data_IF_334233795188
#
_entry.id   IF_334233795188
#
_cell.length_a   1.000
_cell.length_b   1.000
_cell.length_c   1.000
_cell.angle_alpha   90.00
_cell.angle_beta   90.00
_cell.angle_gamma   90.00
#
_symmetry.space_group_name_H-M   'P 1'
#
loop_
_entity.id
_entity.type
_entity.pdbx_description
1 polymer ?
#
# COMPACT_ATOMS: atom_id res chain seq x y z
N UNK A 1 0.85 -29.74 -28.51
CA UNK A 1 1.70 -28.90 -27.81
C UNK A 1 0.96 -27.37 -27.59
N UNK A 2 0.06 -27.14 -27.07
CA UNK A 2 -0.18 -25.44 -26.32
C UNK A 2 -0.11 -25.93 -24.94
N UNK A 3 0.62 -25.47 -24.13
CA UNK A 3 1.24 -25.18 -23.04
C UNK A 3 1.97 -24.17 -22.66
N UNK A 4 1.99 -22.99 -24.16
CA UNK A 4 2.72 -22.03 -23.80
C UNK A 4 1.58 -20.70 -23.93
N UNK A 5 1.00 -21.25 -24.08
CA UNK A 5 -0.02 -19.71 -24.99
C UNK A 5 -0.70 -19.00 -24.11
N UNK A 6 -0.90 -19.75 -22.40
CA UNK A 6 -1.66 -19.42 -21.69
C UNK A 6 -0.84 -18.89 -20.18
N UNK A 7 -0.27 -17.21 -20.56
CA UNK A 7 0.06 -17.02 -19.45
C UNK A 7 -0.84 -16.48 -18.22
N UNK A 8 -1.06 -16.84 -17.44
CA UNK A 8 -2.16 -17.35 -16.32
C UNK A 8 -1.30 -15.93 -15.55
N UNK A 9 -0.09 -16.27 -14.85
CA UNK A 9 0.75 -15.34 -14.23
C UNK A 9 0.94 -13.33 -14.64
N UNK A 10 0.64 -13.33 -16.01
CA UNK A 10 0.66 -12.16 -16.36
C UNK A 10 -0.81 -11.20 -16.51
N UNK A 11 -1.58 -12.21 -16.80
CA UNK A 11 -2.51 -11.44 -16.84
C UNK A 11 -3.27 -11.57 -15.06
N UNK A 12 -3.29 -12.20 -14.38
CA UNK A 12 -3.36 -12.11 -13.31
C UNK A 12 -2.82 -10.94 -12.10
N UNK A 13 -1.48 -10.65 -12.58
CA UNK A 13 -0.15 -9.86 -12.34
C UNK A 13 -0.54 -8.50 -12.73
N UNK A 14 -1.91 -8.21 -13.68
CA UNK A 14 -2.64 -6.39 -13.39
C UNK A 14 -3.54 -6.26 -13.21
N UNK A 15 -3.76 -7.44 -12.05
CA UNK A 15 -4.73 -6.80 -11.36
C UNK A 15 -4.60 -6.21 -10.16
N UNK A 16 -3.09 -6.63 -9.59
CA UNK A 16 -3.21 -6.15 -7.99
C UNK A 16 -3.13 -4.65 -8.57
N UNK A 17 -3.83 -3.27 -7.19
CA UNK A 17 -3.51 -2.04 -7.57
C UNK A 17 -3.74 -1.75 -5.67
N UNK A 18 -2.92 -0.99 -5.57
CA UNK A 18 -3.00 -0.47 -4.04
C UNK A 18 -2.68 1.13 -3.72
N UNK A 19 -3.41 1.73 -3.11
CA UNK A 19 -2.82 3.06 -2.76
C UNK A 19 -2.84 2.95 -1.11
N UNK A 20 -1.68 3.04 -0.41
CA UNK A 20 -1.64 3.06 1.07
C UNK A 20 -1.43 4.51 1.39
N UNK A 21 -2.15 4.81 2.30
CA UNK A 21 -2.64 5.84 3.23
C UNK A 21 -2.52 5.93 4.87
N UNK A 22 -1.67 6.54 4.99
CA UNK A 22 -1.59 7.19 7.00
C UNK A 22 -2.53 8.45 6.93
N UNK A 23 -3.26 8.34 7.75
CA UNK A 23 -4.32 9.33 8.31
C UNK A 23 -3.56 9.39 9.83
N UNK A 24 -3.65 10.66 10.56
CA UNK A 24 -3.45 11.11 11.68
C UNK A 24 -4.57 11.87 12.12
N UNK A 25 -5.11 11.74 13.25
CA UNK A 25 -6.54 12.16 13.70
C UNK A 25 -7.60 11.91 12.99
N UNK A 26 -7.86 11.09 11.99
CA UNK A 26 -8.25 11.33 11.04
C UNK A 26 -8.36 12.71 9.61
N UNK A 27 -6.99 13.07 9.78
CA UNK A 27 -6.75 13.85 8.39
C UNK A 27 -6.06 13.22 7.68
N UNK A 28 -5.71 13.36 6.74
CA UNK A 28 -4.59 12.15 5.66
C UNK A 28 -3.11 13.46 6.17
N UNK A 29 -2.43 12.49 6.35
CA UNK A 29 -0.90 12.53 6.51
C UNK A 29 0.15 12.46 5.14
N UNK A 30 -0.12 11.30 5.03
CA UNK A 30 0.66 10.88 3.09
C UNK A 30 0.13 9.68 2.95
N UNK A 31 0.31 9.04 1.30
CA UNK A 31 -0.39 8.65 0.78
C UNK A 31 0.71 8.19 -0.07
N UNK A 32 0.88 7.15 -0.82
CA UNK A 32 1.52 6.17 -1.69
C UNK A 32 1.32 6.68 -2.79
N UNK A 33 1.57 6.72 -4.11
CA UNK A 33 1.12 6.18 -5.70
C UNK A 33 0.38 4.85 -5.54
N UNK A 34 -0.13 4.80 -6.55
CA UNK A 34 -0.71 3.68 -7.00
C UNK A 34 0.30 2.52 -7.04
N UNK A 35 0.39 1.65 -6.06
CA UNK A 35 1.09 0.41 -6.19
C UNK A 35 0.91 -0.88 -7.16
N UNK A 36 1.76 -1.34 -7.68
CA UNK A 36 1.30 -2.79 -8.55
C UNK A 36 2.44 -3.69 -8.01
N UNK A 37 2.52 -5.16 -8.60
CA UNK A 37 3.14 -5.79 -8.12
C UNK A 37 4.56 -5.70 -8.32
N UNK A 38 5.25 -4.72 -9.57
CA UNK A 38 6.43 -4.80 -9.65
C UNK A 38 7.03 -3.13 -8.64
N UNK A 39 6.74 -2.52 -8.55
CA UNK A 39 6.65 -1.37 -7.61
C UNK A 39 7.40 -1.68 -6.78
N UNK A 40 8.60 -1.15 -6.29
CA UNK A 40 9.33 -0.98 -5.34
C UNK A 40 8.34 -0.64 -3.69
N UNK A 41 9.00 -1.30 -2.61
CA UNK A 41 8.52 -1.26 -1.42
C UNK A 41 7.99 0.52 -1.35
N UNK A 42 7.23 0.85 -1.35
CA UNK A 42 6.85 2.71 -0.44
C UNK A 42 7.23 2.49 0.66
N UNK A 43 7.96 3.70 0.99
CA UNK A 43 8.25 4.19 2.22
C UNK A 43 8.22 5.45 2.78
N UNK A 44 6.80 5.00 4.05
CA UNK A 44 6.50 6.60 4.86
C UNK A 44 7.32 7.11 5.60
N UNK A 45 7.85 8.08 6.11
CA UNK A 45 8.48 8.80 6.77
C UNK A 45 8.04 10.24 7.28
N UNK A 46 6.67 10.10 8.51
CA UNK A 46 5.63 10.89 8.41
C UNK A 46 6.15 11.40 9.74
N UNK A 47 5.91 12.47 10.14
CA UNK A 47 6.45 13.47 11.52
C UNK A 47 4.58 13.19 12.00
N UNK A 48 4.61 12.65 13.08
CA UNK A 48 3.73 12.38 14.01
C UNK A 48 3.50 13.38 15.23
N UNK A 49 2.67 14.67 14.86
CA UNK A 49 2.53 15.62 15.84
C UNK A 49 2.50 15.58 17.17
N UNK A 50 3.00 16.36 18.27
CA UNK A 50 2.90 15.73 19.07
C UNK A 50 1.38 16.16 19.77
N UNK A 51 0.88 15.26 20.82
CA UNK A 51 -0.62 15.00 21.08
C UNK A 51 -1.11 14.23 20.45
N UNK A 52 -1.19 13.71 19.11
CA UNK A 52 -1.85 13.21 18.50
C UNK A 52 -2.10 11.93 19.22
N UNK A 53 -3.67 11.21 18.74
CA UNK A 53 -3.95 10.11 19.52
C UNK A 53 -4.32 8.99 18.71
N UNK A 54 -4.38 8.99 17.13
CA UNK A 54 -4.83 7.81 16.65
C UNK A 54 -4.01 8.32 15.01
N UNK A 55 -3.22 6.74 15.02
CA UNK A 55 -2.46 6.57 13.66
C UNK A 55 -4.01 5.83 12.82
N UNK A 56 -4.50 6.07 11.52
CA UNK A 56 -4.67 4.67 10.99
C UNK A 56 -3.88 4.70 9.47
N UNK A 57 -3.61 3.62 9.43
CA UNK A 57 -2.84 2.72 8.26
C UNK A 57 -3.63 2.11 7.33
N UNK A 58 -4.13 2.65 6.25
CA UNK A 58 -5.33 2.41 5.01
C UNK A 58 -4.75 2.22 4.14
N UNK A 59 -5.16 1.05 3.77
CA UNK A 59 -4.91 -0.06 1.88
C UNK A 59 -5.96 -0.05 1.24
N UNK A 60 -6.16 0.75 0.42
CA UNK A 60 -7.17 1.21 -0.39
C UNK A 60 -6.96 0.80 -2.18
N UNK A 61 -8.18 0.11 -2.55
CA UNK A 61 -8.21 -0.76 -4.36
C UNK A 61 -7.60 -0.03 -5.15
N UNK A 62 -7.06 1.48 -5.19
CA UNK A 62 -7.31 2.03 -6.29
C UNK A 62 -8.14 2.64 -7.25
N UNK A 63 -9.34 2.53 -7.04
CA UNK A 63 -10.32 2.35 -8.07
C UNK A 63 -10.62 1.33 -8.69
N UNK A 64 -10.07 0.39 -8.75
CA UNK A 64 -10.48 -0.98 -9.56
C UNK A 64 -11.21 -1.69 -8.96
N UNK A 65 -11.24 -1.80 -7.86
CA UNK A 65 -11.19 -2.93 -6.75
C UNK A 65 -10.62 -4.12 -6.19
N UNK A 66 -10.93 -4.25 -5.21
CA UNK A 66 -10.06 -5.23 -4.32
C UNK A 66 -9.45 -6.47 -4.73
N UNK A 67 -9.99 -6.97 -5.77
CA UNK A 67 -9.21 -8.30 -6.47
C UNK A 67 -7.97 -8.39 -6.51
N UNK A 68 -7.37 -9.42 -5.56
CA UNK A 68 -5.87 -9.96 -5.62
C UNK A 68 -5.29 -9.00 -5.13
N UNK A 69 -5.59 -8.07 -3.91
CA UNK A 69 -4.95 -6.73 -3.88
C UNK A 69 -4.41 -6.93 -2.20
N UNK A 70 -3.46 -8.10 -1.70
CA UNK A 70 -2.76 -8.83 -1.31
C UNK A 70 -1.96 -7.44 -0.38
N UNK A 71 -1.94 -6.70 0.70
CA UNK A 71 -0.88 -5.57 1.23
C UNK A 71 -0.49 -5.57 2.81
N UNK A 72 0.59 -5.66 2.71
CA UNK A 72 1.79 -5.71 4.03
C UNK A 72 1.84 -4.88 4.19
N UNK A 73 1.94 -3.96 5.46
CA UNK A 73 2.99 -2.70 6.31
C UNK A 73 4.13 -3.05 6.76
N UNK A 74 5.23 -3.38 6.13
CA UNK A 74 6.44 -4.34 6.58
C UNK A 74 7.10 -3.23 7.22
N UNK A 75 7.90 -3.71 8.55
CA UNK A 75 8.46 -3.11 9.57
C UNK A 75 7.87 -1.54 9.87
N UNK A 76 6.16 -1.85 9.99
CA UNK A 76 6.18 -0.60 10.44
C UNK A 76 6.17 -0.45 11.97
N UNK A 77 6.25 1.28 12.29
CA UNK A 77 6.77 1.10 13.74
C UNK A 77 6.97 2.78 13.69
N UNK A 78 7.21 3.14 15.26
CA UNK A 78 8.12 4.43 15.12
C UNK A 78 9.09 5.04 15.84
N UNK A 79 9.59 5.83 15.76
CA UNK A 79 10.75 6.26 15.99
C UNK A 79 11.36 7.06 16.85
N UNK A 80 11.61 7.41 17.77
CA UNK A 80 12.03 8.27 18.69
C UNK A 80 12.94 8.74 18.56
N UNK A 81 13.07 10.59 18.16
CA UNK A 81 13.96 11.62 18.15
C UNK A 81 14.82 11.33 19.34
N UNK A 82 16.22 11.33 19.21
CA UNK A 82 16.99 10.79 20.28
C UNK A 82 17.38 12.92 20.31
#
# INVERSE_FOLDING_TARGET
EQLVTISNGSNLAKYPSIVFKIFIDGREAAASPVMRIQSPAWRFDVEIPQGARAISLIAMDAGDGSREDFADWVEAGFVLKK
#
